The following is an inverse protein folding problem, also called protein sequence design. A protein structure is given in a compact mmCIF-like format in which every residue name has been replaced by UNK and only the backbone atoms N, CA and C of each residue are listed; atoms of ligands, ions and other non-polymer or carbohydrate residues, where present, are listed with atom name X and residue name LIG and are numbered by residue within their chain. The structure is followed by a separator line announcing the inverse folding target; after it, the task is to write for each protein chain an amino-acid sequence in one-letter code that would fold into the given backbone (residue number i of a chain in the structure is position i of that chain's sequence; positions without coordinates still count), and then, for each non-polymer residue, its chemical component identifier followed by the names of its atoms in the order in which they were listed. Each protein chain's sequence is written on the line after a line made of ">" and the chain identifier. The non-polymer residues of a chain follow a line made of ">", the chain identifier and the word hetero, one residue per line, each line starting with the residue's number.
data_IF_529313511959
#
_entry.id   IF_529313511959
#
_cell.length_a   1.000
_cell.length_b   1.000
_cell.length_c   1.000
_cell.angle_alpha   90.00
_cell.angle_beta   90.00
_cell.angle_gamma   90.00
#
_symmetry.space_group_name_H-M   'P 1'
#
loop_
_entity.id
_entity.type
_entity.pdbx_description
1 polymer ?
#
# COMPACT_ATOMS: atom_id res chain seq x y z
N UNK A 1 36.90 21.85 13.22
CA UNK A 1 35.37 21.38 12.56
C UNK A 1 35.69 20.34 10.81
N UNK A 2 35.03 19.43 11.57
CA UNK A 2 35.59 18.40 10.15
C UNK A 2 34.66 18.67 9.45
N UNK A 3 35.31 18.92 7.99
CA UNK A 3 33.95 19.52 7.14
C UNK A 3 33.38 18.42 7.06
N UNK A 4 32.22 18.59 6.49
CA UNK A 4 30.97 17.45 6.71
C UNK A 4 31.05 17.71 4.98
N UNK A 5 31.62 15.76 5.02
CA UNK A 5 32.16 15.56 3.24
C UNK A 5 30.39 15.93 2.40
N UNK A 6 31.16 16.21 1.36
CA UNK A 6 29.94 16.85 0.62
C UNK A 6 28.79 15.19 0.14
N UNK A 7 27.71 15.70 0.08
CA UNK A 7 26.73 14.44 0.13
C UNK A 7 26.84 14.26 -0.74
N UNK A 8 26.56 13.27 -1.74
CA UNK A 8 26.47 12.60 -2.88
C UNK A 8 25.81 13.14 -3.79
N UNK A 9 25.57 13.40 -5.20
CA UNK A 9 24.24 14.00 -5.92
C UNK A 9 23.02 13.05 -5.65
N UNK A 10 22.94 11.94 -5.32
CA UNK A 10 21.66 10.70 -5.67
C UNK A 10 21.26 11.19 -4.09
N UNK A 11 22.33 11.35 -2.47
CA UNK A 11 21.68 11.12 -1.64
C UNK A 11 20.79 12.62 -1.24
N UNK A 12 21.89 13.64 -2.14
CA UNK A 12 20.34 15.07 -2.20
C UNK A 12 19.58 15.32 -2.86
N UNK A 13 19.61 14.80 -4.31
CA UNK A 13 18.66 14.39 -4.89
C UNK A 13 17.34 13.51 -3.99
N UNK A 14 17.36 12.53 -3.33
CA UNK A 14 16.33 11.89 -2.92
C UNK A 14 15.99 12.84 -1.50
N UNK A 15 16.81 13.24 -1.39
CA UNK A 15 16.31 14.06 0.39
C UNK A 15 15.11 15.29 -0.03
N UNK A 16 15.76 16.15 -1.26
CA UNK A 16 15.14 17.14 -1.59
C UNK A 16 13.80 16.87 -2.34
N UNK A 17 13.90 15.61 -3.20
CA UNK A 17 12.34 14.66 -3.26
C UNK A 17 11.50 14.15 -2.34
N UNK A 18 11.67 14.41 -1.11
CA UNK A 18 11.01 13.86 -0.03
C UNK A 18 11.51 12.18 -0.19
N UNK A 19 11.94 11.45 -0.55
CA UNK A 19 12.06 10.03 -0.75
C UNK A 19 12.87 9.34 0.03
N UNK A 20 12.67 9.59 1.55
CA UNK A 20 13.62 9.25 2.59
C UNK A 20 13.49 7.93 2.61
N UNK A 21 12.30 7.21 2.16
CA UNK A 21 12.34 5.57 2.17
C UNK A 21 12.96 4.81 1.11
N UNK A 22 13.29 5.50 -0.06
CA UNK A 22 14.78 4.97 -0.96
C UNK A 22 15.92 5.52 -0.57
N UNK A 23 16.01 6.39 0.41
CA UNK A 23 17.41 6.45 0.76
C UNK A 23 17.55 5.58 1.71
N UNK A 24 16.22 5.42 2.91
CA UNK A 24 17.20 4.77 4.03
C UNK A 24 17.15 2.83 3.58
N UNK A 25 16.28 2.44 2.46
CA UNK A 25 16.86 0.99 1.89
C UNK A 25 18.48 1.48 1.19
N UNK A 26 18.80 2.24 0.62
CA UNK A 26 20.02 2.39 -0.01
C UNK A 26 21.15 2.28 1.24
N UNK A 27 20.74 3.21 2.08
CA UNK A 27 21.70 3.29 3.39
C UNK A 27 21.59 2.22 4.44
N UNK A 28 20.92 1.53 4.09
CA UNK A 28 20.90 0.02 5.04
C UNK A 28 19.88 0.90 6.61
N UNK A 29 19.76 1.58 6.48
CA UNK A 29 19.06 2.45 7.51
C UNK A 29 17.60 1.69 7.78
N UNK A 30 17.32 1.31 9.20
CA UNK A 30 16.00 0.72 9.48
C UNK A 30 14.88 1.31 8.81
N UNK A 31 14.32 0.80 8.82
CA UNK A 31 12.67 1.50 8.65
C UNK A 31 11.32 0.65 9.66
N UNK A 32 11.10 1.98 9.80
CA UNK A 32 10.03 1.65 11.54
C UNK A 32 8.86 1.32 10.59
N UNK A 33 8.14 -0.26 11.18
CA UNK A 33 6.82 -0.62 10.85
C UNK A 33 5.87 -1.01 11.88
N UNK A 34 5.30 0.23 12.66
CA UNK A 34 5.06 0.10 13.65
C UNK A 34 3.89 0.38 13.70
N UNK A 35 2.75 -0.53 14.29
CA UNK A 35 1.01 -0.41 14.42
C UNK A 35 0.67 0.01 15.74
N UNK A 36 0.52 0.87 15.99
CA UNK A 36 0.48 1.47 17.60
C UNK A 36 -1.14 1.34 18.00
N UNK A 37 -2.09 0.67 17.29
CA UNK A 37 -3.58 0.41 17.34
C UNK A 37 -4.08 -1.26 16.30
N UNK A 38 -2.90 -1.79 16.54
CA UNK A 38 -3.19 -3.18 15.97
C UNK A 38 -3.03 -4.27 17.33
N UNK A 39 -4.32 -4.67 17.49
CA UNK A 39 -4.30 -5.81 18.67
C UNK A 39 -3.39 -7.17 18.39
N UNK A 40 -2.41 -7.07 18.25
CA UNK A 40 -1.59 -8.28 18.22
C UNK A 40 -2.20 -9.33 19.17
N UNK A 41 -2.90 -9.02 20.28
CA UNK A 41 -3.47 -10.46 20.77
C UNK A 41 -4.87 -11.35 20.04
N UNK A 42 -4.91 -10.56 19.16
CA UNK A 42 -5.95 -11.54 18.11
C UNK A 42 -5.45 -11.91 16.96
N UNK A 43 -6.02 -13.10 16.58
CA UNK A 43 -5.19 -13.54 15.33
C UNK A 43 -6.52 -13.67 13.93
N UNK A 44 -7.53 -12.33 14.05
CA UNK A 44 -8.65 -12.10 13.13
C UNK A 44 -7.93 -11.73 11.79
N UNK A 45 -6.85 -10.86 12.24
CA UNK A 45 -6.40 -10.69 10.68
C UNK A 45 -4.65 -11.15 10.16
N UNK A 46 -4.59 -12.73 10.89
CA UNK A 46 -3.39 -13.22 10.62
C UNK A 46 -2.38 -12.08 11.43
N UNK A 47 -1.14 -12.41 10.62
CA UNK A 47 0.03 -11.45 11.22
C UNK A 47 0.12 -10.05 10.27
N UNK A 48 0.53 -9.30 11.11
CA UNK A 48 0.19 -8.24 10.12
C UNK A 48 2.04 -7.88 9.37
N UNK A 49 2.77 -8.44 9.62
CA UNK A 49 4.40 -8.50 9.19
C UNK A 49 3.98 -9.35 8.33
N UNK A 50 3.47 -10.26 7.96
CA UNK A 50 3.35 -11.49 6.79
C UNK A 50 2.26 -10.28 5.85
N UNK A 51 1.33 -9.14 6.12
CA UNK A 51 0.58 -8.40 5.50
C UNK A 51 1.23 -8.01 4.10
N UNK A 52 2.59 -6.76 5.02
CA UNK A 52 3.10 -6.11 4.61
C UNK A 52 4.93 -6.41 4.41
N UNK A 53 5.18 -7.32 4.60
CA UNK A 53 6.37 -8.25 4.37
C UNK A 53 6.61 -8.27 2.87
N UNK A 54 5.89 -8.86 2.22
CA UNK A 54 5.77 -8.62 0.49
C UNK A 54 5.88 -7.48 0.26
N UNK A 55 4.98 -6.50 0.27
CA UNK A 55 5.51 -4.93 -0.12
C UNK A 55 6.60 -4.68 0.23
N UNK A 56 7.48 -4.70 1.31
CA UNK A 56 8.52 -4.41 1.22
C UNK A 56 9.43 -4.99 0.89
N UNK A 57 9.06 -6.33 0.48
CA UNK A 57 10.00 -7.23 0.32
C UNK A 57 10.22 -7.06 -1.51
N UNK A 58 9.59 -6.81 -2.30
CA UNK A 58 9.53 -6.57 -3.10
C UNK A 58 9.97 -4.79 -3.96
N UNK A 59 9.41 -4.28 -3.17
CA UNK A 59 10.26 -2.74 -3.18
C UNK A 59 11.22 -2.19 -2.65
N UNK A 60 12.17 -3.50 -1.95
CA UNK A 60 13.09 -3.25 -1.61
C UNK A 60 13.98 -4.28 -2.97
N UNK A 61 13.58 -5.18 -3.54
CA UNK A 61 14.22 -5.19 -4.36
C UNK A 61 14.56 -4.54 -5.60
N UNK A 62 13.73 -4.17 -6.01
CA UNK A 62 13.10 -2.84 -6.90
C UNK A 62 14.34 -1.47 -6.56
N UNK A 63 14.29 -1.40 -5.70
CA UNK A 63 15.01 -0.50 -5.05
C UNK A 63 16.75 -0.41 -5.48
N UNK A 64 16.94 -1.69 -4.92
CA UNK A 64 18.37 -2.77 -4.44
C UNK A 64 18.63 -3.45 -6.02
N UNK A 65 17.98 -2.94 -6.98
CA UNK A 65 17.62 -3.88 -8.14
C UNK A 65 19.82 -3.79 -8.82
N UNK A 66 20.07 -2.63 -8.99
CA UNK A 66 21.32 -1.94 -9.69
C UNK A 66 22.39 -2.51 -9.00
N UNK A 67 21.85 -2.34 -7.24
CA UNK A 67 22.99 -2.44 -6.22
C UNK A 67 22.85 -4.28 -5.76
N UNK A 68 22.96 -5.21 -6.32
CA UNK A 68 22.39 -6.54 -5.85
C UNK A 68 23.90 -7.38 -6.06
N UNK A 69 24.41 -6.86 -6.54
CA UNK A 69 26.08 -6.83 -6.48
C UNK A 69 27.49 -6.60 -5.74
N UNK A 70 26.68 -5.43 -4.73
CA UNK A 70 27.18 -4.83 -3.68
C UNK A 70 26.95 -5.53 -2.49
N UNK A 71 26.57 -6.69 -2.19
CA UNK A 71 26.15 -7.25 -0.54
C UNK A 71 24.89 -6.67 -0.15
N UNK A 72 24.51 -5.72 -0.18
CA UNK A 72 22.90 -5.48 0.23
C UNK A 72 21.46 -5.91 -0.25
N UNK A 73 21.63 -7.00 -0.13
CA UNK A 73 20.02 -8.05 -0.44
C UNK A 73 19.41 -7.91 0.73
N UNK A 74 18.87 -7.06 1.44
CA UNK A 74 17.47 -6.87 2.32
C UNK A 74 17.72 -5.57 2.77
N UNK A 75 16.55 -5.57 3.86
CA UNK A 75 16.16 -4.00 4.56
C UNK A 75 15.69 -4.68 5.71
N UNK A 76 16.68 -3.62 6.75
CA UNK A 76 16.09 -3.86 8.43
C UNK A 76 15.24 -3.30 8.48
N UNK A 77 13.74 -4.09 9.17
CA UNK A 77 12.38 -3.46 9.78
C UNK A 77 12.19 -3.65 11.23
N UNK A 78 12.24 -2.43 11.37
CA UNK A 78 11.48 -2.40 13.21
C UNK A 78 10.08 -2.52 13.42
N UNK A 79 9.79 -3.97 13.84
CA UNK A 79 8.44 -3.66 14.34
C UNK A 79 8.33 -4.69 15.67
N UNK A 80 6.86 -4.69 15.51
CA UNK A 80 6.37 -5.72 16.41
C UNK A 80 5.46 -6.90 16.23
N UNK A 81 6.06 -8.49 16.21
CA UNK A 81 5.40 -9.37 15.82
C UNK A 81 4.18 -9.77 15.90
N UNK A 82 4.13 -10.22 17.57
CA UNK A 82 3.33 -10.68 18.33
C UNK A 82 2.80 -9.74 19.89
N UNK A 83 1.94 -10.16 20.48
CA UNK A 83 1.61 -8.93 21.77
C UNK A 83 2.81 -9.81 22.96
N UNK A 84 3.28 -10.66 22.66
CA UNK A 84 4.14 -11.50 23.77
C UNK A 84 5.78 -10.63 23.53
N UNK A 85 6.16 -10.23 22.07
CA UNK A 85 7.25 -10.02 21.81
C UNK A 85 7.73 -8.99 21.83
N UNK A 86 8.78 -8.22 21.98
CA UNK A 86 9.09 -6.48 22.39
C UNK A 86 9.32 -6.18 20.68
N UNK A 87 9.65 -4.75 20.39
CA UNK A 87 9.84 -4.06 19.09
C UNK A 87 10.97 -5.06 18.79
N UNK A 88 11.58 -5.28 17.89
CA UNK A 88 12.74 -6.07 17.38
C UNK A 88 12.90 -5.51 16.14
N UNK A 89 14.65 -5.57 15.85
CA UNK A 89 14.69 -5.68 14.13
C UNK A 89 14.73 -6.87 13.51
N UNK A 90 14.37 -7.09 12.28
CA UNK A 90 14.14 -8.21 11.36
C UNK A 90 14.63 -8.08 10.35
N UNK A 91 14.95 -8.58 9.32
CA UNK A 91 15.76 -8.99 8.14
C UNK A 91 14.44 -9.16 7.75
N UNK A 92 14.11 -8.58 6.75
CA UNK A 92 13.19 -8.73 5.59
C UNK A 92 14.45 -8.58 3.90
N UNK A 93 14.29 -10.40 3.41
CA UNK A 93 14.81 -10.15 2.45
C UNK A 93 14.55 -9.53 1.06
N UNK A 94 15.41 -9.39 -0.23
CA UNK A 94 14.78 -7.97 -1.21
C UNK A 94 14.56 -9.21 -1.95
N UNK A 95 13.44 -9.55 -2.38
CA UNK A 95 12.51 -9.83 -3.95
C UNK A 95 13.15 -9.62 -4.89
N UNK A 96 13.93 -9.68 -6.25
CA UNK A 96 13.93 -8.67 -7.34
C UNK A 96 12.83 -9.50 -8.48
N UNK A 97 12.60 -8.21 -9.30
CA UNK A 97 11.97 -8.74 -10.39
C UNK A 97 12.73 -9.33 -11.26
N UNK A 98 11.70 -10.16 -12.25
CA UNK A 98 12.29 -11.24 -13.01
C UNK A 98 13.09 -10.04 -14.21
N UNK A 99 12.48 -9.05 -14.35
CA UNK A 99 12.63 -8.47 -15.80
C UNK A 99 13.85 -7.37 -15.60
N UNK A 100 14.38 -7.04 -16.30
CA UNK A 100 15.33 -5.69 -16.15
C UNK A 100 14.81 -4.46 -16.12
N UNK A 101 15.39 -3.71 -14.80
CA UNK A 101 14.28 -2.57 -14.59
C UNK A 101 15.32 -1.39 -14.78
N UNK A 102 14.69 0.07 -15.00
CA UNK A 102 15.67 1.26 -15.57
C UNK A 102 16.34 1.64 -13.90
N UNK A 103 17.59 2.17 -13.61
CA UNK A 103 17.94 2.96 -12.71
C UNK A 103 16.91 3.89 -11.87
N UNK A 104 16.84 3.37 -10.77
CA UNK A 104 16.09 4.52 -9.51
C UNK A 104 15.85 5.59 -9.64
N UNK A 105 16.95 6.95 -9.72
CA UNK A 105 16.93 7.73 -10.38
C UNK A 105 16.81 8.04 -11.64
N UNK A 106 16.48 7.00 -12.31
CA UNK A 106 15.53 7.47 -13.81
C UNK A 106 13.52 7.03 -13.35
N UNK A 107 13.73 6.26 -12.50
CA UNK A 107 12.77 6.07 -12.06
C UNK A 107 11.76 7.09 -11.33
N UNK A 108 12.41 7.97 -10.43
CA UNK A 108 12.38 8.87 -9.63
C UNK A 108 12.62 10.73 -10.09
N UNK A 109 12.86 10.58 -11.40
CA UNK A 109 13.16 11.57 -12.26
C UNK A 109 12.14 12.49 -12.73
N UNK A 110 11.94 13.66 -12.20
CA UNK A 110 10.97 14.44 -12.49
C UNK A 110 11.03 14.41 -14.04
N UNK A 111 9.95 14.39 -14.91
CA UNK A 111 8.96 13.85 -16.22
C UNK A 111 9.17 15.43 -17.13
N UNK A 112 10.54 15.82 -16.89
CA UNK A 112 10.83 17.43 -17.29
C UNK A 112 10.44 17.37 -19.51
N UNK A 113 10.75 15.81 -19.69
CA UNK A 113 10.82 15.76 -21.60
C UNK A 113 9.88 14.76 -21.79
N UNK A 114 9.54 13.38 -20.87
CA UNK A 114 8.69 12.61 -21.70
C UNK A 114 7.74 11.92 -20.22
N UNK A 115 6.76 12.77 -20.05
CA UNK A 115 6.21 12.12 -18.74
C UNK A 115 5.36 10.93 -18.66
N UNK A 116 5.36 10.32 -19.92
CA UNK A 116 4.33 9.19 -19.65
C UNK A 116 5.04 7.71 -20.32
N UNK A 117 6.44 7.77 -20.65
CA UNK A 117 7.41 6.47 -21.09
C UNK A 117 7.77 5.75 -20.29
N UNK A 118 8.08 6.06 -19.27
CA UNK A 118 7.89 4.91 -17.91
C UNK A 118 6.95 4.86 -17.40
N UNK A 119 5.72 5.43 -17.26
CA UNK A 119 4.60 4.85 -16.67
C UNK A 119 3.86 3.54 -16.79
N UNK A 120 3.88 2.84 -17.95
CA UNK A 120 3.48 1.40 -17.85
C UNK A 120 4.53 1.06 -17.04
N UNK A 121 5.55 0.71 -17.30
CA UNK A 121 6.95 -0.01 -16.48
C UNK A 121 6.48 0.44 -14.98
N UNK A 122 6.21 1.41 -14.38
CA UNK A 122 5.83 1.85 -12.91
C UNK A 122 4.96 1.20 -12.66
N UNK A 123 3.34 1.19 -13.23
CA UNK A 123 2.57 0.40 -13.21
C UNK A 123 3.08 -1.31 -12.65
N UNK A 124 3.31 -1.85 -13.92
CA UNK A 124 4.01 -2.93 -13.70
C UNK A 124 4.73 -3.48 -12.45
N UNK A 125 5.41 -2.65 -12.29
CA UNK A 125 6.53 -2.96 -10.93
C UNK A 125 5.27 -2.80 -9.75
N UNK A 126 4.71 -1.46 -9.69
CA UNK A 126 3.81 -1.39 -8.99
C UNK A 126 2.79 -2.85 -8.40
N UNK A 127 2.06 -3.77 -9.34
CA UNK A 127 1.41 -4.34 -9.83
C UNK A 127 2.24 -5.48 -9.04
N UNK A 128 3.31 -5.69 -9.60
CA UNK A 128 3.84 -7.08 -8.94
C UNK A 128 4.53 -6.74 -7.24
N UNK A 129 4.73 -5.44 -6.99
CA UNK A 129 5.08 -5.27 -5.32
C UNK A 129 3.70 -5.39 -4.88
N UNK A 130 2.74 -5.59 -5.35
CA UNK A 130 1.40 -5.93 -4.57
C UNK A 130 1.50 -7.64 -4.66
N UNK A 131 1.40 -8.45 -5.71
CA UNK A 131 0.94 -9.70 -5.96
C UNK A 131 1.64 -10.12 -7.36
N UNK A 132 2.20 -11.38 -7.60
CA UNK A 132 2.33 -11.86 -8.91
C UNK A 132 0.55 -12.37 -9.45
N UNK A 133 -0.41 -12.72 -8.75
CA UNK A 133 -1.71 -12.88 -8.55
C UNK A 133 -2.56 -11.40 -9.42
N UNK A 134 -1.93 -10.39 -9.19
CA UNK A 134 -3.16 -9.08 -9.79
C UNK A 134 -2.20 -8.78 -11.11
N UNK A 135 -3.69 -9.28 -12.28
CA UNK A 135 -3.36 -8.95 -13.42
C UNK A 135 -3.39 -7.52 -13.81
N UNK A 136 -2.26 -7.71 -14.57
CA UNK A 136 -1.52 -6.19 -14.67
C UNK A 136 -2.53 -5.31 -15.96
N UNK A 137 -3.31 -6.00 -16.92
CA UNK A 137 -3.92 -5.82 -17.92
C UNK A 137 -5.38 -4.70 -17.46
N UNK A 138 -5.78 -5.28 -16.54
CA UNK A 138 -7.35 -4.81 -15.65
C UNK A 138 -6.70 -3.90 -14.34
N UNK A 139 -5.35 -3.86 -13.65
CA UNK A 139 -4.72 -3.10 -13.02
C UNK A 139 -4.51 -1.62 -13.75
N UNK A 140 -3.50 -1.72 -14.68
CA UNK A 140 -3.40 -0.87 -15.36
C UNK A 140 -4.72 0.21 -16.24
N UNK A 141 -5.71 -0.58 -16.33
CA UNK A 141 -6.75 0.00 -16.72
C UNK A 141 -7.71 0.88 -15.82
N UNK A 142 -6.98 1.02 -14.21
CA UNK A 142 -8.02 1.37 -13.14
C UNK A 142 -7.79 3.09 -13.67
N UNK A 143 -8.82 3.44 -12.89
CA UNK A 143 -8.76 4.99 -12.42
C UNK A 143 -7.56 5.23 -11.10
N UNK A 144 -6.78 6.35 -11.50
CA UNK A 144 -5.38 6.51 -10.93
C UNK A 144 -6.02 6.88 -9.51
N UNK A 145 -6.76 7.39 -9.05
CA UNK A 145 -7.42 7.57 -7.67
C UNK A 145 -7.74 6.75 -7.04
N UNK A 146 -8.16 5.36 -7.51
CA UNK A 146 -8.52 4.02 -6.89
C UNK A 146 -7.43 3.09 -6.71
N UNK A 147 -6.17 3.20 -7.67
CA UNK A 147 -5.54 2.22 -8.11
C UNK A 147 -4.50 1.49 -6.65
N UNK A 148 -4.04 2.46 -5.39
CA UNK A 148 -3.47 2.09 -4.39
C UNK A 148 -4.68 1.69 -3.32
N UNK A 149 -5.60 1.88 -3.71
CA UNK A 149 -7.58 1.15 -2.73
C UNK A 149 -7.05 -0.34 -3.21
N UNK A 150 -7.10 -0.18 -4.82
CA UNK A 150 -7.95 -1.72 -4.95
C UNK A 150 -6.47 -2.93 -4.97
N UNK A 151 -5.57 -2.24 -4.93
CA UNK A 151 -4.09 -2.45 -4.55
C UNK A 151 -3.67 -3.12 -3.25
N UNK A 152 -4.39 -2.21 -1.82
CA UNK A 152 -4.69 -2.54 -0.69
C UNK A 152 -6.02 -3.57 -0.53
N UNK A 153 -6.92 -3.62 -1.46
CA UNK A 153 -8.06 -4.50 -0.94
C UNK A 153 -7.42 -5.62 -1.26
N UNK A 154 -7.07 -5.65 -2.37
CA UNK A 154 -6.65 -7.04 -3.07
C UNK A 154 -5.49 -7.33 -2.25
N UNK A 155 -4.54 -7.15 -1.54
CA UNK A 155 -3.21 -7.68 -0.45
C UNK A 155 -4.06 -8.11 0.78
N UNK A 156 -4.95 -7.33 1.12
CA UNK A 156 -5.61 -7.65 2.52
C UNK A 156 -6.77 -8.92 2.16
N UNK A 157 -7.53 -8.82 0.97
CA UNK A 157 -8.23 -10.10 0.50
C UNK A 157 -7.39 -11.69 0.07
N UNK A 158 -6.29 -10.94 -0.58
CA UNK A 158 -5.53 -12.14 -0.79
C UNK A 158 -4.97 -12.99 0.64
N UNK A 159 -4.46 -12.14 1.70
CA UNK A 159 -4.40 -12.55 2.98
C UNK A 159 -5.05 -13.29 3.81
N UNK A 160 -6.68 -13.11 3.54
CA UNK A 160 -7.76 -13.31 3.90
C UNK A 160 -7.92 -12.76 5.60
N UNK A 161 -7.21 -11.21 5.01
CA UNK A 161 -8.08 -10.55 6.25
C UNK A 161 -9.21 -9.36 5.73
N UNK A 162 -9.59 -9.30 4.90
CA UNK A 162 -10.95 -8.99 4.64
C UNK A 162 -11.82 -9.78 3.99
N UNK A 163 -13.42 -9.94 4.40
CA UNK A 163 -14.20 -10.95 3.22
C UNK A 163 -14.58 -9.57 2.29
N UNK A 164 -15.03 -10.90 1.30
CA UNK A 164 -15.72 -9.69 0.35
C UNK A 164 -16.19 -8.96 0.39
N UNK A 165 -17.33 -8.63 1.01
CA UNK A 165 -18.27 -7.53 1.07
C UNK A 165 -17.52 -6.22 2.29
N UNK A 166 -16.39 -6.40 2.76
CA UNK A 166 -15.37 -5.50 3.41
C UNK A 166 -14.92 -5.07 2.29
N UNK A 167 -14.47 -5.58 1.72
CA UNK A 167 -13.32 -5.00 0.42
C UNK A 167 -14.46 -4.33 -0.60
N UNK A 168 -15.56 -4.57 -0.98
CA UNK A 168 -16.61 -3.95 -1.99
C UNK A 168 -16.83 -2.78 -0.89
N UNK A 169 -17.59 -2.89 0.28
CA UNK A 169 -17.50 -1.66 0.92
C UNK A 169 -16.62 -0.48 0.99
N UNK A 170 -15.34 -0.86 0.72
CA UNK A 170 -14.35 -0.28 1.02
C UNK A 170 -13.74 0.58 -0.42
N UNK A 171 -14.23 -0.60 -1.55
CA UNK A 171 -14.21 0.15 -2.82
C UNK A 171 -15.34 1.35 -3.02
N UNK A 172 -16.07 0.98 -2.76
CA UNK A 172 -17.49 1.76 -2.96
C UNK A 172 -17.37 2.86 -1.99
N UNK A 173 -17.04 3.71 -1.12
CA UNK A 173 -17.07 4.63 -0.40
C UNK A 173 -15.63 4.99 -1.19
N UNK A 174 -14.27 4.74 -0.96
CA UNK A 174 -13.66 5.53 -2.18
C UNK A 174 -13.50 6.05 -3.51
N UNK A 175 -14.81 4.70 -4.19
CA UNK A 175 -15.51 5.92 -5.41
C UNK A 175 -16.06 6.66 -5.29
N UNK A 176 -17.14 6.56 -4.06
CA UNK A 176 -18.20 7.62 -3.67
C UNK A 176 -17.54 9.12 -3.42
N UNK A 177 -15.98 8.68 -2.75
CA UNK A 177 -15.23 9.80 -2.54
C UNK A 177 -14.31 10.39 -3.14
N UNK A 178 -14.34 9.94 -4.55
CA UNK A 178 -13.12 10.26 -5.62
C UNK A 178 -14.18 10.98 -6.41
N UNK A 179 -15.18 10.75 -6.45
CA UNK A 179 -16.01 12.09 -7.23
C UNK A 179 -17.44 13.22 -6.43
N UNK A 180 -16.53 13.43 -5.35
CA UNK A 180 -17.43 13.95 -3.98
C UNK A 180 -19.18 14.02 -4.14
N UNK A 181 -19.31 12.39 -4.15
CA UNK A 181 -20.46 12.24 -4.31
C UNK A 181 -21.33 12.52 -2.13
N UNK A 182 -20.24 12.55 -1.75
CA UNK A 182 -20.64 12.78 -0.19
C UNK A 182 -19.53 13.57 0.59
N UNK A 183 -20.46 14.60 1.55
CA UNK A 183 -19.56 15.04 2.58
C UNK A 183 -18.78 14.50 3.70
N UNK A 184 -17.01 14.05 4.03
CA UNK A 184 -16.54 13.57 5.11
C UNK A 184 -17.46 13.94 6.59
N UNK A 185 -17.23 15.69 6.08
CA UNK A 185 -17.37 16.17 7.83
C UNK A 185 -18.77 16.12 7.97
N UNK A 186 -19.55 16.08 6.94
CA UNK A 186 -21.33 16.08 7.24
C UNK A 186 -21.68 14.31 7.82
N UNK A 187 -20.73 13.23 7.67
CA UNK A 187 -20.99 12.13 8.55
C UNK A 187 -21.06 11.62 9.59
N UNK A 188 -22.23 11.61 9.94
CA UNK A 188 -22.46 11.06 11.48
C UNK A 188 -21.63 10.19 12.36
N UNK A 189 -21.36 10.35 13.53
CA UNK A 189 -20.91 9.74 14.43
C UNK A 189 -21.86 8.09 14.55
N UNK A 190 -21.00 6.87 14.69
CA UNK A 190 -21.50 6.00 14.75
C UNK A 190 -21.84 5.98 16.27
N UNK A 191 -23.38 5.47 16.77
CA UNK A 191 -23.71 5.32 18.11
C UNK A 191 -23.13 4.27 18.66
N UNK A 192 -22.43 2.91 17.84
CA UNK A 192 -21.76 1.92 18.78
C UNK A 192 -20.69 1.50 17.49
N UNK A 193 -19.21 0.98 18.40
CA UNK A 193 -18.89 0.90 17.46
C UNK A 193 -18.31 -0.85 17.51
N UNK A 194 -18.69 -1.19 15.82
CA UNK A 194 -18.51 -2.41 15.53
C UNK A 194 -16.92 -3.02 15.75
N UNK A 195 -16.31 -3.92 16.68
CA UNK A 195 -15.43 -4.13 16.83
C UNK A 195 -14.38 -4.79 15.21
N UNK A 196 -15.20 -5.17 14.35
CA UNK A 196 -14.78 -5.38 13.64
C UNK A 196 -14.09 -4.06 12.15
N UNK A 197 -15.42 -3.96 11.63
CA UNK A 197 -15.54 -2.45 11.35
C UNK A 197 -14.04 -1.31 11.74
N UNK A 198 -14.02 -1.19 12.96
CA UNK A 198 -13.35 -0.23 13.49
C UNK A 198 -11.77 -0.31 12.95
N UNK A 199 -11.62 -2.30 13.62
CA UNK A 199 -9.90 -3.15 13.42
C UNK A 199 -9.77 -2.92 11.64
N UNK A 200 -10.63 -3.24 10.91
CA UNK A 200 -10.28 -3.30 9.43
C UNK A 200 -10.14 -1.55 8.83
N UNK A 201 -11.04 -0.68 9.35
CA UNK A 201 -10.46 1.04 9.22
C UNK A 201 -8.48 1.01 9.15
N UNK A 202 -8.21 0.64 10.53
CA UNK A 202 -6.78 1.09 11.13
C UNK A 202 -5.85 0.22 10.26
N UNK A 203 -6.50 -0.79 9.83
CA UNK A 203 -5.44 -2.09 9.12
C UNK A 203 -5.57 -1.32 7.43
N UNK A 204 -6.84 -1.31 7.01
CA UNK A 204 -6.44 -0.74 5.65
C UNK A 204 -6.08 0.44 5.63
N UNK A 205 -5.81 2.09 6.50
CA UNK A 205 -4.97 2.96 6.54
C UNK A 205 -3.73 2.76 6.24
N UNK A 206 -3.54 1.44 7.31
CA UNK A 206 -1.88 1.05 7.00
C UNK A 206 -1.01 0.32 6.03
N UNK A 207 -1.82 -0.27 5.81
CA UNK A 207 -1.94 -0.86 4.32
C UNK A 207 -1.63 0.02 3.17
N UNK A 208 -2.39 0.51 3.07
CA UNK A 208 -2.59 1.87 2.14
C UNK A 208 -1.51 2.39 2.38
N UNK A 209 -1.42 3.15 3.52
CA UNK A 209 0.14 3.86 3.56
C UNK A 209 1.49 3.01 3.09
N UNK A 210 1.81 1.72 3.40
CA UNK A 210 2.18 0.91 2.35
C UNK A 210 2.35 0.51 1.17
N UNK A 211 1.24 1.00 0.56
CA UNK A 211 0.87 0.78 -0.99
C UNK A 211 1.24 2.20 -1.41
N UNK A 212 1.02 3.34 -0.75
CA UNK A 212 1.37 4.29 -1.06
C UNK A 212 2.85 4.72 -1.07
N UNK A 213 3.13 4.44 -0.09
CA UNK A 213 4.70 4.65 -0.23
C UNK A 213 5.66 3.77 -1.06
N UNK A 214 4.97 2.50 -1.38
CA UNK A 214 5.59 1.50 -3.09
C UNK A 214 5.51 2.63 -3.86
N UNK A 215 4.51 3.10 -4.65
CA UNK A 215 4.13 4.08 -5.20
C UNK A 215 5.08 4.79 -5.71
N UNK A 216 4.81 6.14 -4.16
CA UNK A 216 5.79 6.97 -4.28
C UNK A 216 7.37 6.84 -4.81
N UNK A 217 7.97 5.51 -3.76
CA UNK A 217 9.54 5.66 -4.47
C UNK A 217 9.59 5.25 -5.83
N UNK A 218 8.95 4.44 -6.39
CA UNK A 218 8.33 4.04 -7.97
C UNK A 218 8.38 5.37 -8.67
N UNK A 219 8.50 6.41 -8.18
CA UNK A 219 8.08 7.77 -9.10
C UNK A 219 6.74 7.97 -9.59
N UNK A 220 5.84 7.72 -9.14
CA UNK A 220 4.48 7.83 -9.56
C UNK A 220 4.12 8.93 -8.91
N UNK A 221 3.19 9.77 -10.19
CA UNK A 221 3.09 11.11 -9.53
C UNK A 221 1.67 11.25 -8.76
N UNK A 222 1.02 11.94 -8.03
CA UNK A 222 0.32 12.28 -6.92
C UNK A 222 -1.01 11.54 -7.32
N UNK A 223 -1.24 12.20 -8.29
CA UNK A 223 -2.68 11.57 -8.82
C UNK A 223 -2.88 9.86 -8.95
N UNK A 224 -2.03 9.19 -8.26
CA UNK A 224 -2.13 7.14 -8.37
C UNK A 224 -2.19 7.00 -7.01
N UNK A 225 -1.74 8.50 -5.94
CA UNK A 225 -2.12 8.23 -4.49
C UNK A 225 -2.51 9.24 -3.95
N UNK A 226 -3.73 9.09 -3.90
CA UNK A 226 -4.71 10.59 -3.14
C UNK A 226 -4.17 10.09 -1.44
N UNK A 227 -4.32 11.24 -1.03
CA UNK A 227 -4.08 11.14 0.59
C UNK A 227 -5.44 10.75 1.59
N UNK A 228 -6.82 10.57 0.84
CA UNK A 228 -7.86 9.95 1.87
C UNK A 228 -8.75 9.18 1.01
N UNK A 229 -8.53 7.76 0.92
CA UNK A 229 -9.23 7.45 0.03
C UNK A 229 -10.14 6.22 0.77
N UNK A 230 -10.81 6.27 2.36
CA UNK A 230 -10.89 5.89 3.28
C UNK A 230 -11.76 7.12 4.02
N UNK A 231 -13.22 6.90 4.21
CA UNK A 231 -14.03 7.71 5.05
C UNK A 231 -14.52 6.75 6.53
N UNK A 232 -13.76 6.59 7.54
CA UNK A 232 -14.41 5.57 8.79
C UNK A 232 -15.35 6.03 9.57
N UNK A 233 -15.93 6.74 9.14
CA UNK A 233 -17.84 7.19 9.98
C UNK A 233 -18.56 6.37 9.08
N UNK A 234 -18.17 6.77 7.45
CA UNK A 234 -19.21 6.10 6.77
C UNK A 234 -19.27 4.69 6.36
N UNK A 235 -17.94 3.94 6.49
CA UNK A 235 -17.37 2.41 6.81
C UNK A 235 -18.30 1.86 7.75
N UNK A 236 -18.24 2.76 8.96
CA UNK A 236 -18.57 2.39 10.18
C UNK A 236 -20.03 1.90 10.01
N UNK A 237 -20.92 2.80 10.02
CA UNK A 237 -22.50 3.45 9.50
C UNK A 237 -23.53 2.22 8.65
N UNK A 238 -22.21 2.16 7.72
CA UNK A 238 -22.75 1.15 6.53
C UNK A 238 -22.59 -0.21 6.58
N UNK A 239 -21.33 -0.81 7.44
CA UNK A 239 -20.87 -1.87 7.99
C UNK A 239 -22.12 -2.87 8.13
N UNK A 240 -22.93 -3.00 8.99
CA UNK A 240 -23.75 -3.62 9.07
C UNK A 240 -24.87 -4.07 7.85
N UNK A 241 -25.43 -2.87 7.60
CA UNK A 241 -26.57 -2.86 6.32
C UNK A 241 -25.97 -3.92 5.00
N UNK A 242 -24.84 -3.37 5.15
CA UNK A 242 -23.63 -3.99 3.68
C UNK A 242 -23.36 -5.62 4.15
N UNK A 243 -23.10 -5.76 5.84
CA UNK A 243 -23.02 -7.21 6.13
C UNK A 243 -24.11 -8.07 5.67
N UNK A 244 -25.61 -7.53 5.70
CA UNK A 244 -26.65 -7.91 5.90
C UNK A 244 -27.42 -8.69 4.32
N UNK A 245 -26.29 -7.62 2.94
CA UNK A 245 -26.93 -7.71 2.32
C UNK A 245 -28.10 -6.50 1.51
N UNK A 246 -28.12 -5.21 2.52
CA UNK A 246 -29.28 -4.59 1.94
C UNK A 246 -28.85 -3.62 1.32
N UNK A 247 -27.59 -3.37 1.02
CA UNK A 247 -27.12 -2.48 -0.11
C UNK A 247 -26.04 -3.49 -1.24
N UNK A 248 -26.72 -4.14 -1.72
CA UNK A 248 -25.68 -5.13 -2.62
C UNK A 248 -26.08 -4.39 -4.13
N UNK A 249 -27.15 -3.77 -4.28
CA UNK A 249 -27.60 -3.19 -5.51
C UNK A 249 -26.41 -1.80 -5.92
N UNK A 250 -25.65 -1.53 -4.98
CA UNK A 250 -23.90 -0.38 -5.22
C UNK A 250 -23.09 -1.19 -5.91
N UNK A 251 -23.07 -2.67 -5.34
CA UNK A 251 -21.92 -3.26 -6.42
C UNK A 251 -21.95 -2.77 -7.37
N UNK A 252 -23.15 -3.10 -8.59
CA UNK A 252 -23.19 -2.34 -10.09
C UNK A 252 -22.19 -1.32 -10.42
N UNK A 253 -21.85 -0.05 -9.34
CA UNK A 253 -21.29 1.06 -9.91
C UNK A 253 -19.57 0.96 -9.65
N UNK A 254 -19.43 -0.24 -8.95
CA UNK A 254 -17.45 -0.58 -8.90
C UNK A 254 -17.16 -2.11 -9.24
N UNK A 255 -18.04 -2.66 -10.11
CA UNK A 255 -17.94 -4.26 -10.72
C UNK A 255 -16.58 -4.36 -11.48
N UNK A 256 -16.54 -3.34 -12.30
CA UNK A 256 -14.89 -3.59 -12.98
C UNK A 256 -13.80 -3.25 -12.36
N UNK A 257 -13.73 -2.78 -11.30
CA UNK A 257 -13.05 -2.73 -10.90
C UNK A 257 -12.37 -3.33 -9.20
N UNK A 258 -13.13 -4.69 -9.00
CA UNK A 258 -13.50 -5.51 -8.23
C UNK A 258 -12.28 -6.65 -8.22
N UNK A 259 -11.04 -6.22 -8.74
CA UNK A 259 -9.90 -6.86 -8.94
C UNK A 259 -9.29 -8.40 -7.76
N UNK A 260 -10.34 -8.02 -6.39
CA UNK A 260 -9.84 -8.57 -5.03
C UNK A 260 -10.56 -9.70 -5.35
N UNK A 261 -11.51 -9.62 -6.39
CA UNK A 261 -13.08 -10.97 -6.47
C UNK A 261 -12.52 -12.21 -6.16
N UNK A 262 -10.98 -12.54 -7.37
CA UNK A 262 -10.82 -13.92 -7.48
C UNK A 262 -10.14 -14.76 -6.73
N UNK A 263 -9.47 -13.72 -5.51
CA UNK A 263 -8.53 -13.96 -4.60
C UNK A 263 -9.17 -14.06 -3.22
N UNK A 264 -10.63 -13.56 -3.62
CA UNK A 264 -11.69 -13.72 -2.39
C UNK A 264 -11.83 -15.50 -1.22
N UNK A 265 -11.07 -15.48 -0.80
CA UNK A 265 -11.96 -16.82 0.45
C UNK A 265 -13.09 -17.18 0.70
N UNK A 266 -14.01 -17.85 -0.01
CA UNK A 266 -15.05 -18.74 0.54
C UNK A 266 -14.76 -18.94 2.35
N UNK A 267 -15.11 -17.88 3.11
CA UNK A 267 -15.49 -18.06 4.07
C UNK A 267 -16.74 -18.75 5.15
#
# INVERSE_FOLDING_TARGET
>A
LKSIPPMDPMTTFLLNADQQFVHNILTGYPFNCTLYFFDYRSATFGSYFDIIGRIISHIAGIILFHHQHEGQRHVLVVTKRSHTEPHAQYIVPAEFPPKSIPPIMELLAPDSNKPDALLPQKLELLAWVCSDNLPFASFAALPASLMITIMTLFRLTECGALSLFEADLLLWIAHELSIDRFDPSAERRPYRLDPRAFRIGFLFQKVYAHCARAAKALGLPRKYRPSTPFDGLRFHNQYSAWQKGEMQHHIQSIVDWRLYSDVARIF
#
